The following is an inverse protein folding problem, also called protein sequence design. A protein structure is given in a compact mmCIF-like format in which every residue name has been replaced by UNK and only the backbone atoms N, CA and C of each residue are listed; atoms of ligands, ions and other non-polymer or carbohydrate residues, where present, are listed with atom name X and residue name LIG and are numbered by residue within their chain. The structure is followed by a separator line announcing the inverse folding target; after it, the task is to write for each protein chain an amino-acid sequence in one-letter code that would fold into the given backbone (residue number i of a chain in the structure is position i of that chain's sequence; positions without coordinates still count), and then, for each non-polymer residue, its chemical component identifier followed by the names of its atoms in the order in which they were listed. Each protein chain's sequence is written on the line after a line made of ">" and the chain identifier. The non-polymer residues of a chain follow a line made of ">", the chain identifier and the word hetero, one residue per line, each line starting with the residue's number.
data_IF_655596150685
#
_entry.id   IF_655596150685
#
_cell.length_a   1.000
_cell.length_b   1.000
_cell.length_c   1.000
_cell.angle_alpha   90.00
_cell.angle_beta   90.00
_cell.angle_gamma   90.00
#
_symmetry.space_group_name_H-M   'P 1'
#
loop_
_entity.id
_entity.type
_entity.pdbx_description
1 polymer ?
#
# COMPACT_ATOMS: atom_id res chain seq x y z
N UNK A 1 -35.18 -8.92 -16.99
CA UNK A 1 -33.73 -9.89 -17.09
C UNK A 1 -33.56 -10.38 -17.91
N UNK A 2 -34.12 -10.94 -19.29
CA UNK A 2 -33.43 -11.73 -20.32
C UNK A 2 -32.99 -10.77 -21.40
N UNK A 3 -33.39 -9.52 -21.46
CA UNK A 3 -32.50 -8.31 -22.24
C UNK A 3 -31.46 -7.90 -21.79
N UNK A 4 -31.11 -7.80 -20.67
CA UNK A 4 -29.82 -7.47 -19.76
C UNK A 4 -28.65 -8.72 -20.38
N UNK A 5 -29.33 -9.53 -20.12
CA UNK A 5 -27.91 -10.73 -20.10
C UNK A 5 -27.62 -10.96 -22.24
N UNK A 6 -28.88 -10.85 -23.14
CA UNK A 6 -28.42 -11.10 -24.21
C UNK A 6 -27.39 -9.50 -24.38
N UNK A 7 -27.38 -8.59 -24.06
CA UNK A 7 -26.64 -7.39 -23.87
C UNK A 7 -25.48 -7.72 -23.26
N UNK A 8 -25.34 -8.49 -22.10
CA UNK A 8 -23.57 -8.71 -21.36
C UNK A 8 -22.90 -9.84 -22.83
N UNK A 9 -23.02 -10.57 -23.04
CA UNK A 9 -23.22 -11.60 -24.12
C UNK A 9 -22.28 -10.84 -25.23
N UNK A 10 -23.48 -9.90 -26.01
CA UNK A 10 -23.13 -9.23 -27.25
C UNK A 10 -21.44 -8.63 -26.99
N UNK A 11 -21.91 -8.09 -25.86
CA UNK A 11 -20.58 -7.21 -25.74
C UNK A 11 -19.12 -8.15 -25.30
N UNK A 12 -19.55 -9.15 -24.48
CA UNK A 12 -18.25 -10.18 -24.06
C UNK A 12 -18.29 -11.28 -25.75
N UNK A 13 -18.55 -10.95 -26.43
CA UNK A 13 -18.62 -11.96 -28.09
C UNK A 13 -17.13 -10.41 -28.46
N UNK A 14 -18.55 -9.06 -28.55
CA UNK A 14 -17.09 -7.90 -29.05
C UNK A 14 -16.01 -7.62 -28.53
N UNK A 15 -15.62 -8.09 -27.45
CA UNK A 15 -14.42 -7.81 -26.48
C UNK A 15 -13.60 -9.50 -27.22
N UNK A 16 -13.92 -10.20 -26.94
CA UNK A 16 -13.09 -11.71 -27.49
C UNK A 16 -12.51 -11.62 -28.99
N UNK A 17 -13.40 -10.93 -30.09
CA UNK A 17 -13.36 -11.15 -31.46
C UNK A 17 -12.31 -10.05 -31.58
N UNK A 18 -12.75 -8.84 -31.13
CA UNK A 18 -11.64 -7.73 -30.85
C UNK A 18 -10.30 -8.04 -30.79
N UNK A 19 -9.96 -8.34 -29.15
CA UNK A 19 -8.63 -9.22 -28.94
C UNK A 19 -8.13 -10.28 -29.73
N UNK A 20 -9.07 -11.23 -30.48
CA UNK A 20 -8.35 -11.97 -31.47
C UNK A 20 -7.35 -11.33 -32.52
N UNK A 21 -8.57 -10.36 -33.04
CA UNK A 21 -8.26 -9.39 -34.27
C UNK A 21 -7.04 -9.38 -33.94
N UNK A 22 -6.61 -8.23 -32.44
CA UNK A 22 -5.43 -7.43 -32.41
C UNK A 22 -4.55 -8.35 -31.86
N UNK A 23 -4.47 -9.11 -31.08
CA UNK A 23 -3.40 -10.03 -30.86
C UNK A 23 -3.30 -11.13 -31.76
N UNK A 24 -3.92 -11.35 -32.78
CA UNK A 24 -3.81 -12.11 -33.97
C UNK A 24 -3.36 -13.75 -33.14
N UNK A 25 -4.18 -14.08 -31.80
CA UNK A 25 -3.62 -15.16 -31.71
C UNK A 25 -5.01 -16.24 -31.64
N UNK A 26 -4.73 -17.51 -31.47
CA UNK A 26 -5.66 -18.24 -31.57
C UNK A 26 -6.62 -18.18 -30.26
N UNK A 27 -8.16 -18.62 -30.29
CA UNK A 27 -9.58 -18.86 -29.31
C UNK A 27 -8.44 -19.48 -27.98
N UNK A 28 -7.53 -20.43 -27.96
CA UNK A 28 -7.05 -21.29 -27.06
C UNK A 28 -5.66 -20.75 -26.17
N UNK A 29 -5.09 -19.52 -27.27
CA UNK A 29 -3.38 -18.87 -27.04
C UNK A 29 -4.45 -17.87 -25.85
N UNK A 30 -5.34 -17.30 -26.52
CA UNK A 30 -6.56 -16.33 -25.77
C UNK A 30 -6.16 -16.54 -24.32
N UNK A 31 -7.16 -17.86 -24.45
CA UNK A 31 -7.55 -18.41 -22.99
C UNK A 31 -6.38 -18.72 -22.21
N UNK A 32 -5.66 -19.18 -22.25
CA UNK A 32 -4.20 -19.19 -22.00
C UNK A 32 -3.68 -18.47 -20.78
N UNK A 33 -3.54 -17.78 -21.81
CA UNK A 33 -3.23 -15.88 -21.71
C UNK A 33 -3.94 -15.40 -20.36
N UNK A 34 -5.35 -15.22 -20.70
CA UNK A 34 -6.14 -15.32 -19.67
C UNK A 34 -6.34 -16.13 -18.07
N UNK A 35 -6.03 -17.20 -18.27
CA UNK A 35 -5.47 -17.66 -16.98
C UNK A 35 -4.28 -17.53 -16.61
N UNK A 36 -3.08 -17.11 -16.83
CA UNK A 36 -2.23 -17.10 -16.92
C UNK A 36 -2.06 -15.66 -15.90
N UNK A 37 -3.07 -14.42 -16.46
CA UNK A 37 -2.90 -13.32 -15.59
C UNK A 37 -4.17 -13.49 -14.78
N UNK A 38 -5.07 -14.28 -14.87
CA UNK A 38 -5.86 -14.37 -13.37
C UNK A 38 -5.20 -15.22 -12.45
N UNK A 39 -4.60 -15.94 -12.78
CA UNK A 39 -3.39 -17.01 -12.01
C UNK A 39 -2.28 -15.73 -11.11
N UNK A 40 -1.80 -14.82 -12.24
CA UNK A 40 -0.40 -14.07 -11.80
C UNK A 40 -1.21 -12.41 -10.85
N UNK A 41 -2.62 -12.60 -11.29
CA UNK A 41 -3.51 -11.43 -10.60
C UNK A 41 -4.08 -11.84 -8.84
N UNK A 42 -4.55 -13.39 -8.97
CA UNK A 42 -5.27 -14.24 -7.72
C UNK A 42 -4.71 -15.17 -7.08
N UNK A 43 -3.31 -15.85 -7.58
CA UNK A 43 -2.68 -16.96 -7.55
C UNK A 43 -1.89 -16.36 -6.09
N UNK A 44 -2.31 -17.24 -5.32
CA UNK A 44 -1.05 -16.91 -4.21
C UNK A 44 0.46 -16.93 -4.61
N UNK A 45 1.15 -15.98 -4.35
CA UNK A 45 2.58 -16.21 -4.91
C UNK A 45 3.17 -17.95 -3.70
N UNK A 46 2.69 -18.75 -4.34
CA UNK A 46 3.87 -19.94 -3.67
C UNK A 46 5.10 -19.03 -3.36
N UNK A 47 5.78 -18.69 -3.00
CA UNK A 47 7.32 -18.17 -2.63
C UNK A 47 7.89 -19.40 -2.46
N UNK A 48 8.17 -20.58 -3.43
CA UNK A 48 9.47 -21.98 -3.04
C UNK A 48 10.43 -21.30 -4.16
N UNK A 49 10.97 -19.78 -3.66
CA UNK A 49 12.72 -19.23 -3.89
C UNK A 49 13.79 -19.99 -3.25
N UNK A 50 13.54 -21.08 -3.45
CA UNK A 50 14.52 -21.78 -2.49
C UNK A 50 15.73 -21.03 -2.79
N UNK A 51 16.37 -20.82 -1.55
CA UNK A 51 17.86 -20.30 -1.26
C UNK A 51 19.03 -21.37 -1.13
N UNK A 52 20.12 -20.80 -1.63
CA UNK A 52 21.29 -22.15 -1.65
C UNK A 52 21.39 -22.16 -0.36
N UNK A 53 22.04 -23.10 0.40
CA UNK A 53 22.23 -23.14 1.40
C UNK A 53 24.07 -23.13 1.98
N UNK A 54 24.13 -22.24 3.16
CA UNK A 54 25.88 -21.95 3.67
C UNK A 54 26.60 -22.88 3.84
N UNK A 55 27.28 -23.62 3.22
CA UNK A 55 28.52 -24.66 3.65
C UNK A 55 28.96 -24.71 4.76
N UNK A 56 28.91 -25.41 5.65
CA UNK A 56 29.47 -25.23 7.11
C UNK A 56 30.98 -25.97 7.30
N UNK A 57 31.99 -25.17 6.46
CA UNK A 57 33.12 -25.44 6.71
C UNK A 57 33.83 -25.64 8.28
N UNK A 58 34.51 -26.41 8.60
CA UNK A 58 34.90 -26.85 10.06
C UNK A 58 36.07 -26.48 9.74
N UNK A 59 36.67 -25.53 10.89
CA UNK A 59 38.18 -25.79 11.46
C UNK A 59 38.07 -24.99 12.39
N UNK A 60 38.45 -26.14 13.16
CA UNK A 60 39.81 -26.38 14.26
C UNK A 60 39.81 -24.91 15.38
N UNK A 61 39.82 -25.75 16.96
CA UNK A 61 40.58 -24.98 17.28
C UNK A 61 41.70 -25.70 17.56
N UNK A 62 42.89 -25.23 17.89
CA UNK A 62 43.34 -24.67 19.10
C UNK A 62 43.71 -23.50 20.05
N UNK A 63 43.17 -23.04 21.10
CA UNK A 63 44.58 -22.60 22.45
C UNK A 63 44.27 -21.47 22.74
N UNK A 64 44.53 -21.60 24.31
CA UNK A 64 44.07 -20.74 25.29
C UNK A 64 45.72 -19.93 25.88
N UNK A 65 45.30 -18.34 25.57
CA UNK A 65 46.16 -17.91 26.47
C UNK A 65 45.61 -16.02 27.27
N UNK A 66 45.70 -15.87 28.39
CA UNK A 66 45.79 -14.50 29.17
C UNK A 66 44.62 -13.76 29.34
N UNK A 67 44.53 -13.55 30.42
CA UNK A 67 44.03 -12.73 31.60
C UNK A 67 44.35 -11.21 30.94
N UNK A 68 43.57 -10.21 30.65
CA UNK A 68 42.92 -8.45 30.37
C UNK A 68 42.56 -8.31 31.60
N UNK A 69 43.51 -7.53 32.25
CA UNK A 69 43.42 -6.34 33.35
C UNK A 69 42.03 -5.43 33.48
N UNK A 70 41.21 -5.35 34.67
CA UNK A 70 39.92 -4.35 34.63
C UNK A 70 40.79 -2.89 34.39
N UNK A 71 39.64 -2.80 33.07
CA UNK A 71 39.98 -0.85 32.88
C UNK A 71 38.22 -0.78 33.56
N UNK A 72 38.37 -0.14 34.23
CA UNK A 72 36.90 0.51 35.11
C UNK A 72 36.70 1.67 34.07
N UNK A 73 36.24 1.46 33.19
CA UNK A 73 35.48 2.54 32.38
C UNK A 73 34.05 3.32 33.38
N UNK A 74 33.80 4.67 33.78
CA UNK A 74 33.06 4.92 34.29
C UNK A 74 31.25 4.55 33.21
N UNK A 75 30.68 3.56 33.50
CA UNK A 75 29.55 3.23 33.02
C UNK A 75 28.83 4.24 32.62
N UNK A 76 28.67 5.02 31.42
CA UNK A 76 27.45 6.07 31.05
C UNK A 76 26.38 5.90 31.53
N UNK A 77 25.62 6.80 32.79
CA UNK A 77 24.26 6.20 33.17
C UNK A 77 23.39 6.11 31.89
N UNK A 78 23.00 5.00 31.80
CA UNK A 78 22.05 4.26 30.97
C UNK A 78 20.79 5.08 31.45
N UNK A 79 20.25 5.97 30.74
CA UNK A 79 18.62 6.80 31.28
C UNK A 79 18.03 5.60 30.67
N UNK A 80 17.40 5.18 31.99
CA UNK A 80 16.14 4.39 31.73
C UNK A 80 15.17 4.74 30.33
N UNK A 81 15.38 3.60 29.42
CA UNK A 81 14.85 3.94 27.70
C UNK A 81 13.36 3.88 28.42
N UNK A 82 12.72 4.93 27.90
CA UNK A 82 10.72 4.97 28.17
C UNK A 82 10.44 3.69 28.61
N UNK A 83 9.87 2.88 29.06
CA UNK A 83 8.83 1.84 28.64
C UNK A 83 8.38 1.81 27.46
N UNK A 84 8.39 0.48 26.27
CA UNK A 84 7.53 0.35 25.19
C UNK A 84 5.93 0.91 25.90
N UNK A 85 5.41 1.91 25.17
CA UNK A 85 3.98 2.27 25.08
C UNK A 85 3.03 0.83 24.65
N UNK A 86 2.02 0.11 25.63
CA UNK A 86 1.57 -0.35 25.00
C UNK A 86 0.60 -0.49 24.02
N UNK A 87 1.00 -1.21 22.72
CA UNK A 87 0.39 -1.25 21.34
C UNK A 87 -0.83 -1.40 21.62
N UNK A 88 -1.62 -0.49 20.61
CA UNK A 88 -3.10 0.06 20.60
C UNK A 88 -3.65 -1.58 20.61
N UNK A 89 -4.85 -1.68 20.83
CA UNK A 89 -5.69 -2.57 20.07
C UNK A 89 -6.48 -2.74 18.72
N UNK A 90 -5.97 -4.06 17.68
CA UNK A 90 -5.45 -3.81 16.96
C UNK A 90 -7.14 -3.19 15.99
N UNK A 91 -8.01 -3.54 16.55
CA UNK A 91 -9.53 -3.44 15.54
C UNK A 91 -9.80 -2.12 16.25
N UNK A 92 -9.41 -1.51 17.02
CA UNK A 92 -9.37 0.21 17.62
C UNK A 92 -8.43 1.24 16.89
N UNK A 93 -7.16 0.55 17.00
CA UNK A 93 -6.32 1.06 15.97
C UNK A 93 -6.93 1.26 14.33
N UNK A 94 -6.95 -0.25 13.99
CA UNK A 94 -7.65 -0.01 12.63
C UNK A 94 -8.76 1.25 11.95
N UNK A 95 -9.33 0.98 13.27
CA UNK A 95 -10.73 2.40 13.28
C UNK A 95 -10.32 3.80 13.12
N UNK A 96 -9.15 4.26 13.76
CA UNK A 96 -8.29 5.66 13.70
C UNK A 96 -7.11 5.60 12.37
N UNK A 97 -7.40 4.59 12.01
CA UNK A 97 -6.21 4.26 10.85
C UNK A 97 -6.80 3.66 9.88
N UNK A 98 -7.96 3.96 9.55
CA UNK A 98 -8.99 3.60 7.99
C UNK A 98 -8.22 3.89 6.66
N UNK A 99 -7.39 4.17 6.47
CA UNK A 99 -6.13 4.08 5.02
C UNK A 99 -5.45 2.64 5.46
N UNK A 100 -5.53 2.10 6.03
CA UNK A 100 -4.80 0.75 6.31
C UNK A 100 -6.14 -0.55 6.39
N UNK A 101 -7.11 0.15 6.22
CA UNK A 101 -8.46 -0.63 6.59
C UNK A 101 -8.00 -1.72 5.17
N UNK A 102 -8.54 -3.23 4.96
CA UNK A 102 -8.05 -3.84 4.23
C UNK A 102 -9.62 -3.77 3.40
N UNK A 103 -8.97 -3.91 1.98
CA UNK A 103 -10.18 -4.26 1.37
C UNK A 103 -10.69 -5.08 0.88
N UNK A 104 -10.24 -6.78 0.97
CA UNK A 104 -10.58 -7.53 1.09
C UNK A 104 -10.10 -8.32 2.31
N UNK A 105 -11.88 -9.29 3.01
CA UNK A 105 -11.70 -9.92 3.88
C UNK A 105 -12.25 -11.54 3.45
N UNK A 106 -12.09 -12.37 4.49
CA UNK A 106 -12.33 -13.54 3.95
C UNK A 106 -13.77 -14.04 4.84
N UNK A 107 -14.84 -14.23 5.18
CA UNK A 107 -15.84 -15.39 5.88
C UNK A 107 -15.52 -16.43 6.00
N UNK A 108 -14.97 -16.44 7.70
CA UNK A 108 -14.61 -17.54 8.70
C UNK A 108 -16.40 -18.81 8.47
N UNK A 109 -17.05 -18.04 8.42
CA UNK A 109 -18.23 -18.39 8.45
C UNK A 109 -19.14 -18.59 6.81
N UNK A 110 -20.44 -19.66 7.47
CA UNK A 110 -21.36 -19.51 6.14
C UNK A 110 -22.46 -18.30 6.97
N UNK A 111 -22.59 -17.31 5.42
CA UNK A 111 -23.51 -16.32 5.19
C UNK A 111 -24.67 -16.95 4.65
N UNK A 112 -25.86 -15.98 4.54
CA UNK A 112 -27.13 -16.41 4.07
C UNK A 112 -27.40 -14.77 3.64
N UNK A 113 -27.35 -14.50 1.98
CA UNK A 113 -28.18 -13.15 2.18
C UNK A 113 -29.40 -13.46 1.26
N UNK A 114 -30.98 -12.54 1.60
CA UNK A 114 -32.18 -13.29 1.07
C UNK A 114 -31.73 -11.91 0.28
N UNK A 115 -32.37 -12.57 -1.25
CA UNK A 115 -32.47 -11.29 -2.16
C UNK A 115 -34.08 -10.92 -1.97
N UNK A 116 -34.82 -9.83 -1.91
CA UNK A 116 -35.52 -9.68 -2.00
C UNK A 116 -36.01 -9.09 -3.43
N UNK A 117 -37.73 -10.18 -4.02
CA UNK A 117 -37.73 -10.40 -5.20
C UNK A 117 -39.02 -10.21 -4.88
N UNK A 118 -39.99 -9.18 -5.95
CA UNK A 118 -41.14 -8.55 -6.18
C UNK A 118 -41.66 -9.76 -6.49
N UNK A 119 -41.75 -10.79 -6.85
CA UNK A 119 -42.40 -12.01 -7.80
C UNK A 119 -42.65 -12.66 -5.96
N UNK A 120 -42.40 -12.67 -4.90
CA UNK A 120 -42.57 -13.63 -3.93
C UNK A 120 -42.02 -14.35 -3.55
N UNK A 121 -41.30 -15.47 -4.23
CA UNK A 121 -39.90 -16.23 -3.72
C UNK A 121 -38.87 -15.68 -3.72
N UNK A 122 -39.13 -16.19 -1.96
CA UNK A 122 -37.60 -15.82 -1.01
C UNK A 122 -36.62 -16.59 -1.72
N UNK A 123 -35.94 -15.90 -2.52
CA UNK A 123 -34.47 -16.19 -3.24
C UNK A 123 -33.34 -15.92 -2.03
N UNK A 124 -32.74 -16.78 -1.93
CA UNK A 124 -30.83 -16.60 -0.67
C UNK A 124 -29.94 -17.05 -1.91
N UNK A 125 -28.80 -16.35 -1.70
CA UNK A 125 -27.50 -16.89 -1.86
C UNK A 125 -26.97 -17.51 -0.60
N UNK A 126 -25.71 -18.15 -0.88
CA UNK A 126 -25.33 -18.33 0.25
C UNK A 126 -23.89 -18.24 0.01
N UNK A 127 -22.73 -17.44 0.56
CA UNK A 127 -21.61 -17.17 0.96
C UNK A 127 -20.83 -18.80 2.14
N UNK A 128 -20.31 -19.26 1.24
CA UNK A 128 -19.20 -20.32 2.17
C UNK A 128 -18.40 -19.69 2.97
N UNK A 129 -17.43 -20.11 3.74
CA UNK A 129 -16.65 -20.21 4.60
C UNK A 129 -15.23 -20.37 3.46
N UNK A 130 -14.85 -19.52 4.32
CA UNK A 130 -13.31 -19.08 2.75
C UNK A 130 -13.50 -18.08 1.99
N UNK A 131 -15.03 -17.68 1.52
CA UNK A 131 -15.10 -16.63 0.44
C UNK A 131 -14.69 -15.23 0.86
N UNK A 132 -13.67 -14.48 0.02
CA UNK A 132 -13.60 -13.07 -0.19
C UNK A 132 -14.49 -12.48 -0.38
N UNK A 133 -14.48 -11.41 0.72
CA UNK A 133 -16.02 -10.27 0.46
C UNK A 133 -14.83 -8.95 0.54
N UNK A 134 -15.30 -8.14 -0.11
CA UNK A 134 -15.02 -6.32 -0.12
C UNK A 134 -15.51 -5.66 1.34
N UNK A 135 -14.88 -5.25 2.15
CA UNK A 135 -14.93 -4.56 3.05
C UNK A 135 -15.14 -3.43 2.73
N UNK A 136 -16.47 -2.38 3.48
CA UNK A 136 -16.37 -1.06 2.65
C UNK A 136 -16.97 -0.34 3.89
N UNK A 137 -17.03 -0.83 5.23
CA UNK A 137 -16.71 -0.14 6.36
C UNK A 137 -16.67 -1.31 7.66
N UNK A 138 -15.60 -0.63 8.39
CA UNK A 138 -16.14 -1.06 10.04
C UNK A 138 -16.72 -0.40 10.88
N UNK A 139 -17.63 -1.29 11.68
CA UNK A 139 -18.53 -0.65 12.74
C UNK A 139 -17.15 -1.18 13.97
N UNK A 140 -18.27 -1.36 15.25
CA UNK A 140 -17.68 -1.13 16.37
C UNK A 140 -17.46 -2.73 16.99
N UNK A 141 -18.50 -3.46 16.32
CA UNK A 141 -18.96 -5.11 17.00
C UNK A 141 -18.64 -6.06 15.10
N UNK A 142 -19.01 -4.81 14.46
CA UNK A 142 -19.89 -5.61 12.62
C UNK A 142 -18.96 -4.89 12.01
N UNK A 143 -18.36 -5.94 10.74
CA UNK A 143 -18.32 -5.14 9.61
C UNK A 143 -19.12 -5.25 8.46
N UNK A 144 -19.20 -3.96 7.56
CA UNK A 144 -20.18 -4.05 6.21
C UNK A 144 -19.48 -4.53 5.05
N UNK A 145 -19.57 -5.69 4.90
CA UNK A 145 -18.95 -5.72 2.88
C UNK A 145 -19.99 -5.65 2.26
N UNK A 146 -19.34 -5.95 1.20
CA UNK A 146 -19.56 -6.07 -0.23
C UNK A 146 -19.49 -7.41 -1.08
N UNK A 147 -20.56 -8.31 -1.55
CA UNK A 147 -20.64 -9.43 -2.44
C UNK A 147 -21.39 -8.92 -3.60
N UNK A 148 -20.92 -8.86 -4.76
CA UNK A 148 -21.16 -8.55 -5.87
C UNK A 148 -21.91 -7.03 -6.19
N UNK A 149 -23.35 -6.96 -6.22
CA UNK A 149 -24.16 -5.90 -5.91
C UNK A 149 -25.34 -6.12 -4.58
N UNK A 150 -24.94 -7.12 -3.11
CA UNK A 150 -25.16 -6.87 -2.45
C UNK A 150 -24.63 -6.31 -1.04
N UNK A 151 -25.12 -5.76 0.05
CA UNK A 151 -24.13 -5.72 1.26
C UNK A 151 -24.99 -6.74 2.61
N UNK A 152 -24.00 -6.96 3.32
CA UNK A 152 -24.10 -7.67 4.57
C UNK A 152 -23.32 -6.65 5.58
N UNK A 153 -23.96 -7.35 6.83
CA UNK A 153 -23.46 -7.09 8.03
C UNK A 153 -22.80 -8.37 8.48
N UNK A 154 -21.55 -8.33 8.99
CA UNK A 154 -21.12 -9.70 9.38
C UNK A 154 -20.23 -9.06 10.93
N UNK A 155 -20.93 -10.23 11.86
CA UNK A 155 -20.08 -9.93 13.00
C UNK A 155 -18.65 -9.93 12.87
N UNK A 156 -17.50 -9.55 13.47
CA UNK A 156 -16.22 -9.42 13.17
C UNK A 156 -15.65 -10.56 13.61
N UNK A 157 -16.02 -11.46 14.25
CA UNK A 157 -15.68 -12.82 14.67
C UNK A 157 -15.60 -13.83 13.75
N UNK A 158 -16.67 -13.30 12.84
CA UNK A 158 -16.80 -14.37 11.99
C UNK A 158 -16.38 -14.36 10.51
N UNK A 159 -15.03 -13.19 10.51
CA UNK A 159 -14.32 -12.93 9.51
C UNK A 159 -12.91 -13.01 10.28
N UNK A 160 -11.43 -12.99 9.33
CA UNK A 160 -10.69 -12.78 9.49
C UNK A 160 -9.85 -11.43 9.83
N UNK A 161 -10.86 -10.93 9.81
CA UNK A 161 -10.22 -9.27 10.03
C UNK A 161 -9.56 -8.73 11.06
N UNK A 162 -9.49 -9.44 12.65
CA UNK A 162 -8.89 -9.33 13.74
C UNK A 162 -7.19 -9.72 13.33
N UNK A 163 -7.39 -10.97 12.76
CA UNK A 163 -5.58 -11.50 12.43
C UNK A 163 -5.06 -10.46 10.81
N UNK A 164 -5.80 -10.05 9.95
CA UNK A 164 -5.29 -9.40 8.81
C UNK A 164 -5.21 -8.04 9.70
N UNK A 165 -5.75 -7.56 10.76
CA UNK A 165 -5.41 -6.13 11.57
C UNK A 165 -4.05 -6.04 12.15
N UNK A 166 -3.83 -7.14 13.18
CA UNK A 166 -2.33 -7.77 13.47
C UNK A 166 -1.53 -7.07 12.54
N UNK A 167 -1.60 -7.49 11.55
CA UNK A 167 -0.42 -7.97 10.70
C UNK A 167 -0.34 -7.11 10.04
N UNK A 168 -1.30 -5.89 9.41
CA UNK A 168 -1.22 -4.48 9.12
C UNK A 168 -0.64 -3.60 9.87
N UNK A 169 -1.31 -3.60 11.32
CA UNK A 169 -0.32 -2.60 12.58
C UNK A 169 1.14 -3.02 12.38
N UNK A 170 1.31 -4.36 12.52
CA UNK A 170 2.68 -4.54 12.46
C UNK A 170 3.39 -3.95 11.75
N UNK A 171 2.98 -4.01 10.47
CA UNK A 171 3.91 -3.94 9.71
C UNK A 171 3.58 -2.39 9.42
N UNK A 172 2.68 -1.33 9.81
CA UNK A 172 2.54 -0.12 9.88
C UNK A 172 3.45 0.26 10.64
N UNK A 173 4.13 -0.48 11.74
CA UNK A 173 4.82 0.22 12.89
C UNK A 173 6.24 0.03 12.67
N UNK A 174 6.27 -0.88 12.06
CA UNK A 174 7.83 -1.33 11.38
C UNK A 174 8.19 -0.17 10.49
N UNK A 175 7.30 0.27 9.75
CA UNK A 175 7.27 1.04 8.71
C UNK A 175 7.66 2.47 9.11
N UNK A 176 6.74 2.65 10.38
CA UNK A 176 7.45 3.96 10.66
C UNK A 176 8.59 3.82 11.93
N UNK A 177 9.09 3.13 12.14
CA UNK A 177 10.51 2.77 12.71
C UNK A 177 11.10 3.09 11.82
N UNK A 178 11.29 2.37 10.37
CA UNK A 178 12.12 2.52 9.62
C UNK A 178 12.29 4.12 8.83
N UNK A 179 11.27 4.79 8.90
CA UNK A 179 11.43 5.75 8.22
C UNK A 179 11.62 6.45 9.47
N UNK A 180 11.56 6.89 10.91
CA UNK A 180 12.39 7.78 12.18
C UNK A 180 13.65 7.43 11.72
N UNK A 181 14.57 6.57 10.97
CA UNK A 181 15.50 6.21 11.50
C UNK A 181 16.84 6.48 10.39
N UNK A 182 15.50 7.29 8.86
CA UNK A 182 16.44 7.46 7.93
C UNK A 182 16.94 9.05 8.21
N UNK A 183 18.20 8.68 7.87
CA UNK A 183 19.02 9.95 8.19
C UNK A 183 18.49 11.59 7.27
N UNK A 184 18.38 12.69 8.37
CA UNK A 184 17.67 13.63 8.04
C UNK A 184 18.60 14.31 6.39
N UNK A 185 17.55 14.71 5.35
CA UNK A 185 18.28 15.47 4.00
C UNK A 185 19.20 15.77 4.39
N UNK A 186 20.49 16.09 3.97
CA UNK A 186 21.31 16.91 4.04
C UNK A 186 21.15 18.25 3.74
N UNK A 187 21.17 19.23 4.25
CA UNK A 187 20.83 20.73 4.01
C UNK A 187 21.31 20.65 2.81
N UNK A 188 20.31 21.22 1.93
CA UNK A 188 20.70 21.97 -0.11
C UNK A 188 21.71 22.82 0.16
N UNK A 189 22.67 23.24 -0.19
CA UNK A 189 23.61 24.09 -0.21
C UNK A 189 23.01 24.86 -1.21
N UNK A 190 22.24 26.01 -0.79
CA UNK A 190 21.49 26.94 -2.03
C UNK A 190 22.66 27.02 -2.63
N UNK A 191 23.00 27.27 -3.57
CA UNK A 191 24.10 27.67 -4.46
C UNK A 191 23.85 29.51 -4.40
N UNK A 192 24.82 29.95 -3.81
CA UNK A 192 25.18 31.37 -3.72
C UNK A 192 25.07 32.05 -4.89
N UNK A 193 24.16 33.03 -4.79
CA UNK A 193 23.90 33.73 -6.72
C UNK A 193 25.25 34.08 -6.79
N UNK A 194 25.71 33.63 -8.01
CA UNK A 194 26.80 34.00 -8.43
C UNK A 194 26.86 35.80 -8.76
N UNK A 195 27.56 36.11 -8.02
CA UNK A 195 28.42 37.39 -8.38
C UNK A 195 27.82 38.13 -9.56
N UNK A 196 26.01 38.93 -9.63
CA UNK A 196 26.13 39.64 -10.64
C UNK A 196 26.78 40.49 -10.87
N UNK A 197 27.45 40.48 -12.37
CA UNK A 197 28.48 41.77 -12.78
C UNK A 197 27.59 42.95 -12.79
N UNK A 198 27.53 44.03 -11.38
CA UNK A 198 27.30 45.94 -11.62
C UNK A 198 27.34 45.79 -13.01
N UNK A 199 26.03 46.53 -13.50
CA UNK A 199 25.44 46.87 -14.91
C UNK A 199 26.13 48.26 -14.61
N UNK A 200 26.97 48.25 -15.66
CA UNK A 200 27.30 50.02 -15.97
C UNK A 200 26.36 50.52 -15.98
N UNK A 201 25.81 51.83 -14.75
CA UNK A 201 25.15 52.76 -14.55
C UNK A 201 24.70 53.65 -15.97
N UNK A 202 24.27 53.46 -16.48
CA UNK A 202 23.83 54.52 -17.52
C UNK A 202 23.87 55.72 -17.12
N UNK A 203 24.67 56.63 -17.29
CA UNK A 203 24.47 58.29 -17.37
C UNK A 203 23.52 58.27 -18.45
N UNK A 204 21.97 58.82 -17.64
CA UNK A 204 21.42 59.83 -18.72
C UNK A 204 22.22 61.20 -18.39
N UNK A 205 22.86 61.69 -19.18
CA UNK A 205 23.55 63.03 -19.38
C UNK A 205 22.98 63.60 -19.58
N UNK A 206 21.13 64.02 -19.49
CA UNK A 206 20.19 64.40 -20.78
C UNK A 206 21.42 66.17 -20.59
N UNK A 207 21.52 66.43 -21.63
CA UNK A 207 21.90 67.54 -21.71
C UNK A 207 20.24 69.01 -22.16
N UNK A 208 20.58 69.45 -20.79
CA UNK A 208 19.46 70.78 -21.16
C UNK A 208 19.77 71.70 -22.25
N UNK A 209 19.41 71.80 -23.35
CA UNK A 209 19.74 73.01 -24.04
C UNK A 209 19.04 74.11 -23.28
N UNK A 210 19.63 74.98 -22.95
CA UNK A 210 18.79 76.31 -22.80
C UNK A 210 18.81 77.20 -23.78
N UNK A 211 17.99 77.40 -24.73
CA UNK A 211 17.77 78.74 -25.59
C UNK A 211 17.22 79.65 -25.17
N UNK A 212 18.48 80.37 -25.14
CA UNK A 212 18.76 82.35 -24.91
C UNK A 212 18.09 82.97 -26.14
N UNK A 213 17.16 82.82 -26.75
CA UNK A 213 16.84 84.07 -27.55
C UNK A 213 16.08 85.00 -27.34
N UNK A 214 17.52 86.14 -27.40
CA UNK A 214 17.43 87.78 -26.74
C UNK A 214 16.94 88.13 -28.12
N UNK A 215 15.46 89.43 -28.12
CA UNK A 215 15.53 90.39 -29.67
C UNK A 215 14.63 90.27 -30.27
N UNK A 216 13.58 91.01 -30.24
CA UNK A 216 12.92 92.69 -30.33
C UNK A 216 11.71 93.05 -30.21
#
# INVERSE_FOLDING_TARGET
>A
MKRSILVIIILFLVLVGGAMVYFKDTPSELWQRGRDYVNAAFGEEDRTESAPEPDLGNSSDPAPIEVTTEVSVEEPEITPSPAPEPLPEPLTWLRNHSRFAPREIILNTRQRINIESDDAEDSWIELLAGSPVRMERLKEDTVIVRFGAYKLEVPIEETNLEELTVDIMEKAIAAAKAEALKPAPRPQVTPQPAYEPLKPQRRNDVYVWNETSNGN
#
